data_IF_062929050293
#
_entry.id   IF_062929050293
#
_cell.length_a   1.000
_cell.length_b   1.000
_cell.length_c   1.000
_cell.angle_alpha   90.00
_cell.angle_beta   90.00
_cell.angle_gamma   90.00
#
_symmetry.space_group_name_H-M   'P 1'
#
loop_
_entity.id
_entity.type
_entity.pdbx_description
1 polymer ?
#
# COMPACT_ATOMS: atom_id res chain seq x y z
N UNK A 1 -0.84 -1.24 7.74
CA UNK A 1 -1.49 -2.23 9.27
C UNK A 1 -1.30 -1.65 10.49
N UNK A 2 -0.45 -1.69 10.85
CA UNK A 2 -0.03 -1.25 12.67
C UNK A 2 -1.21 0.05 12.85
N UNK A 3 -1.47 1.32 11.73
CA UNK A 3 -2.13 2.35 11.75
C UNK A 3 -3.72 1.94 12.28
N UNK A 4 -4.14 0.81 11.21
CA UNK A 4 -5.62 0.37 11.32
C UNK A 4 -6.14 -0.31 12.63
N UNK A 5 -4.92 -1.30 13.17
CA UNK A 5 -5.38 -1.91 14.07
C UNK A 5 -4.98 -1.11 15.15
N UNK A 6 -4.21 0.17 15.73
CA UNK A 6 -4.51 0.70 16.17
C UNK A 6 -5.74 1.49 16.77
N UNK A 7 -5.90 2.01 15.69
CA UNK A 7 -7.16 2.75 15.38
C UNK A 7 -8.35 1.82 15.76
N UNK A 8 -8.43 0.65 15.65
CA UNK A 8 -9.60 -0.18 15.81
C UNK A 8 -9.62 -0.21 17.09
N UNK A 9 -8.42 -0.62 17.81
CA UNK A 9 -8.62 -1.12 19.33
C UNK A 9 -8.80 0.57 19.96
N UNK A 10 -8.33 1.34 19.48
CA UNK A 10 -8.89 2.70 20.31
C UNK A 10 -10.64 3.30 20.08
N UNK A 11 -11.12 2.34 18.87
CA UNK A 11 -12.41 2.60 18.45
C UNK A 11 -13.28 1.90 19.10
N UNK A 12 -12.93 0.95 19.36
CA UNK A 12 -13.50 -0.59 19.88
C UNK A 12 -12.89 -1.21 20.90
N UNK A 13 -12.96 -0.71 21.92
CA UNK A 13 -12.41 -1.23 23.23
C UNK A 13 -12.95 -2.17 23.45
N UNK A 14 -12.16 -2.84 24.28
CA UNK A 14 -12.68 -4.15 25.27
C UNK A 14 -13.28 -3.92 25.81
N UNK A 15 -14.59 -4.94 26.01
CA UNK A 15 -14.80 -6.41 25.17
C UNK A 15 -15.63 -6.40 23.73
N UNK A 16 -15.64 -5.14 22.99
CA UNK A 16 -16.05 -4.96 21.51
C UNK A 16 -15.90 -5.98 20.88
N UNK A 17 -16.44 -6.74 20.13
CA UNK A 17 -15.58 -7.11 18.72
C UNK A 17 -14.64 -6.08 17.71
N UNK A 18 -13.54 -6.75 17.46
CA UNK A 18 -12.77 -5.54 16.51
C UNK A 18 -12.33 -6.63 15.26
N UNK A 19 -12.10 -5.89 13.78
CA UNK A 19 -11.19 -6.75 12.73
C UNK A 19 -10.20 -6.63 13.33
N UNK A 20 -9.14 -7.38 12.79
CA UNK A 20 -7.66 -7.31 12.72
C UNK A 20 -7.41 -6.63 11.32
N UNK A 21 -6.65 -5.94 11.09
CA UNK A 21 -6.10 -5.58 10.16
C UNK A 21 -4.98 -6.32 9.56
N UNK A 22 -5.38 -7.12 8.58
CA UNK A 22 -3.98 -7.86 7.57
C UNK A 22 -4.07 -7.63 6.19
N UNK A 23 -2.19 -7.87 5.80
CA UNK A 23 -1.58 -7.87 4.71
C UNK A 23 -1.90 -8.89 4.02
N UNK A 24 -2.58 -9.07 2.87
CA UNK A 24 -2.89 -10.09 2.94
C UNK A 24 -2.16 -10.34 0.97
N UNK A 25 -1.62 -11.76 0.88
CA UNK A 25 -1.25 -11.88 -0.43
C UNK A 25 -2.08 -12.78 -1.27
N UNK A 26 -2.30 -13.39 -3.08
CA UNK A 26 -3.01 -13.82 -3.44
C UNK A 26 -3.45 -14.88 -2.78
N UNK A 27 -2.39 -16.24 -2.14
CA UNK A 27 -2.43 -17.56 -1.78
C UNK A 27 -3.10 -17.34 -0.22
N UNK A 28 -3.45 -16.53 0.50
CA UNK A 28 -4.03 -15.82 1.58
C UNK A 28 -5.55 -16.23 1.29
N UNK A 29 -5.83 -15.61 0.56
CA UNK A 29 -7.51 -15.82 0.18
C UNK A 29 -8.37 -16.82 -0.10
N UNK A 30 -7.39 -18.51 -0.60
CA UNK A 30 -7.69 -19.56 -0.65
C UNK A 30 -7.86 -19.89 0.75
N UNK A 31 -7.44 -19.53 1.66
CA UNK A 31 -7.23 -19.91 3.55
C UNK A 31 -8.06 -19.01 3.78
N UNK A 32 -8.59 -18.75 4.11
CA UNK A 32 -9.63 -17.89 4.56
C UNK A 32 -10.39 -18.50 5.46
N UNK A 33 -9.98 -18.09 7.31
CA UNK A 33 -10.43 -18.81 8.60
C UNK A 33 -10.29 -20.59 8.15
N UNK A 34 -9.65 -20.91 7.61
CA UNK A 34 -9.53 -22.22 7.31
C UNK A 34 -8.32 -22.89 7.91
N UNK A 35 -7.61 -22.36 8.56
CA UNK A 35 -6.28 -22.84 9.26
C UNK A 35 -5.98 -22.17 10.38
N UNK A 36 -5.54 -22.78 11.59
CA UNK A 36 -4.65 -22.23 12.46
C UNK A 36 -3.32 -21.49 12.01
N UNK A 37 -2.94 -21.16 10.32
CA UNK A 37 -2.00 -20.24 10.04
C UNK A 37 -2.48 -19.69 9.12
N UNK A 38 -3.94 -19.22 9.00
CA UNK A 38 -4.72 -18.49 8.00
C UNK A 38 -4.20 -16.82 8.37
N UNK A 39 -3.55 -16.13 7.77
CA UNK A 39 -3.58 -14.59 7.74
C UNK A 39 -5.06 -14.24 8.02
N UNK A 40 -6.07 -14.31 7.08
CA UNK A 40 -7.24 -13.96 7.34
C UNK A 40 -8.39 -14.64 7.94
N UNK A 41 -8.45 -14.31 9.39
CA UNK A 41 -9.38 -14.85 10.47
C UNK A 41 -10.02 -13.59 10.96
N UNK A 42 -10.87 -14.60 10.66
CA UNK A 42 -12.98 -13.61 11.21
C UNK A 42 -12.67 -13.17 12.65
N UNK A 43 -13.01 -11.79 13.19
CA UNK A 43 -13.45 -10.66 11.92
C UNK A 43 -11.84 -10.03 11.46
N UNK A 44 -12.20 -9.68 10.45
CA UNK A 44 -10.59 -8.95 9.56
C UNK A 44 -10.81 -8.44 8.65
N UNK A 45 -9.91 -7.20 8.84
CA UNK A 45 -9.71 -6.17 7.08
C UNK A 45 -8.43 -6.59 6.79
N UNK A 46 -8.63 -7.08 5.57
CA UNK A 46 -7.18 -7.33 4.49
C UNK A 46 -7.33 -6.45 3.72
N UNK A 47 -5.64 -5.84 3.26
CA UNK A 47 -5.19 -5.24 2.60
C UNK A 47 -4.66 -6.01 1.14
N UNK A 48 -5.17 -5.80 0.18
CA UNK A 48 -4.16 -6.82 -0.75
C UNK A 48 -3.43 -5.53 -1.82
N UNK A 49 -2.41 -5.76 -2.15
CA UNK A 49 -1.56 -5.36 -3.28
C UNK A 49 -1.59 -5.67 -4.49
N UNK A 50 -2.97 -5.05 -5.29
CA UNK A 50 -2.74 -6.30 -6.60
C UNK A 50 -2.43 -5.58 -7.40
N UNK A 51 -1.45 -4.41 -7.37
CA UNK A 51 -0.95 -3.48 -8.67
C UNK A 51 0.24 -2.32 -7.94
N UNK A 52 1.32 -2.53 -8.84
CA UNK A 52 2.54 -1.57 -8.36
C UNK A 52 2.66 -1.09 -9.68
N UNK A 53 2.94 0.66 -9.85
CA UNK A 53 3.09 1.14 -11.11
C UNK A 53 4.05 2.47 -10.82
N UNK A 54 4.96 3.19 -11.99
CA UNK A 54 5.40 4.10 -11.43
C UNK A 54 4.54 5.33 -11.32
N UNK A 55 4.66 6.05 -10.50
CA UNK A 55 4.37 7.43 -10.83
C UNK A 55 4.05 8.19 -11.40
N UNK A 56 4.13 8.15 -12.88
CA UNK A 56 4.41 9.05 -13.72
C UNK A 56 4.62 10.84 -13.41
N UNK A 57 3.71 11.16 -12.88
CA UNK A 57 3.47 12.70 -12.55
C UNK A 57 5.34 13.34 -11.92
N UNK A 58 5.43 12.39 -11.08
CA UNK A 58 5.87 12.63 -9.58
C UNK A 58 7.81 12.25 -10.63
N UNK A 59 8.03 10.98 -11.26
CA UNK A 59 9.08 10.87 -11.83
C UNK A 59 9.95 11.47 -12.60
N UNK A 60 9.42 13.01 -13.46
CA UNK A 60 10.87 13.72 -14.01
C UNK A 60 11.76 14.64 -12.72
N UNK A 61 10.90 14.93 -11.54
CA UNK A 61 11.54 15.60 -10.62
C UNK A 61 12.76 14.25 -10.15
N UNK A 62 12.91 13.15 -10.44
CA UNK A 62 13.17 12.16 -9.35
C UNK A 62 14.36 11.68 -10.01
N UNK A 63 14.57 11.83 -10.99
CA UNK A 63 15.55 11.63 -12.08
C UNK A 63 16.92 11.66 -12.00
N UNK A 64 18.11 11.20 -12.05
CA UNK A 64 19.60 11.10 -11.68
C UNK A 64 19.77 12.52 -12.03
N UNK A 65 19.29 13.21 -13.52
CA UNK A 65 19.90 14.12 -13.89
C UNK A 65 19.26 15.43 -13.41
N UNK A 66 17.76 15.80 -12.60
CA UNK A 66 17.41 16.27 -11.63
C UNK A 66 17.77 16.46 -10.13
N UNK A 67 17.73 15.47 -9.38
CA UNK A 67 18.42 14.87 -7.92
C UNK A 67 19.69 15.89 -7.52
N UNK A 68 20.02 16.91 -6.58
CA UNK A 68 20.31 17.27 -6.13
C UNK A 68 21.77 16.65 -6.20
N UNK A 69 21.53 15.38 -5.52
CA UNK A 69 22.78 14.05 -5.17
C UNK A 69 23.25 13.46 -6.14
N UNK A 70 22.62 13.23 -7.16
CA UNK A 70 23.02 12.45 -8.37
C UNK A 70 22.27 11.21 -7.91
N UNK A 71 21.33 10.74 -7.07
CA UNK A 71 20.51 9.06 -6.90
C UNK A 71 19.83 9.50 -7.61
N UNK A 72 19.32 8.45 -8.36
CA UNK A 72 18.21 8.00 -9.14
C UNK A 72 17.36 7.67 -8.08
N UNK A 73 15.89 8.04 -8.50
CA UNK A 73 14.62 7.26 -7.13
C UNK A 73 13.31 7.72 -8.65
N UNK A 74 12.87 5.82 -8.12
CA UNK A 74 11.80 5.68 -8.72
C UNK A 74 10.87 6.09 -7.87
N UNK A 75 9.41 7.01 -8.45
CA UNK A 75 8.41 6.93 -7.15
C UNK A 75 7.71 5.69 -8.17
N UNK A 76 6.77 5.15 -6.58
CA UNK A 76 5.73 4.24 -6.95
C UNK A 76 4.50 4.22 -6.14
N UNK A 77 3.61 3.78 -7.17
CA UNK A 77 2.04 4.30 -6.81
C UNK A 77 1.66 2.38 -6.74
N UNK A 78 1.07 2.19 -5.61
CA UNK A 78 0.46 0.74 -4.99
C UNK A 78 -0.81 0.85 -4.92
N UNK A 79 -1.65 0.23 -5.58
CA UNK A 79 -2.88 -0.02 -6.08
C UNK A 79 -3.70 -1.11 -4.78
N UNK A 80 -4.46 -0.89 -4.11
CA UNK A 80 -5.15 -1.62 -2.89
C UNK A 80 -6.20 -2.08 -2.95
N UNK A 81 -6.77 -2.87 -2.57
CA UNK A 81 -7.93 -3.52 -2.20
C UNK A 81 -8.03 -3.70 -0.71
N UNK A 82 -8.74 -3.58 -0.09
CA UNK A 82 -9.76 -3.44 1.46
C UNK A 82 -10.93 -4.19 1.21
N UNK A 83 -10.34 -5.44 1.93
CA UNK A 83 -12.06 -6.41 2.14
C UNK A 83 -12.61 -6.48 3.02
N UNK A 84 -13.33 -6.84 3.80
CA UNK A 84 -13.68 -7.00 5.24
C UNK A 84 -14.52 -8.79 5.12
N UNK A 85 -14.11 -9.52 6.31
CA UNK A 85 -14.49 -10.61 6.49
C UNK A 85 -15.13 -11.00 7.71
N UNK A 86 -15.97 -11.54 7.95
CA UNK A 86 -16.85 -11.62 8.73
C UNK A 86 -17.63 -13.13 8.31
N UNK A 87 -18.81 -13.50 9.47
CA UNK A 87 -19.54 -14.45 9.14
C UNK A 87 -20.86 -13.73 8.91
N UNK A 88 -21.07 -12.63 8.85
CA UNK A 88 -22.43 -11.56 8.62
C UNK A 88 -21.81 -10.95 7.74
N UNK A 89 -22.90 -10.30 6.68
CA UNK A 89 -22.54 -9.14 5.68
C UNK A 89 -22.82 -7.90 6.46
N UNK A 90 -23.38 -7.79 7.66
CA UNK A 90 -23.94 -6.00 7.86
C UNK A 90 -22.37 -5.97 8.98
N UNK A 91 -21.82 -7.03 9.16
CA UNK A 91 -20.92 -6.80 10.34
C UNK A 91 -19.69 -6.61 9.17
N UNK A 92 -19.11 -7.29 8.24
CA UNK A 92 -18.37 -6.89 7.16
C UNK A 92 -18.85 -5.69 6.42
N UNK A 93 -20.06 -4.79 6.48
CA UNK A 93 -20.04 -3.62 5.99
C UNK A 93 -19.52 -2.33 6.63
N UNK A 94 -20.09 -3.22 8.32
CA UNK A 94 -19.64 -2.11 9.55
C UNK A 94 -17.88 -1.98 9.59
N UNK A 95 -17.28 -3.32 9.49
CA UNK A 95 -15.60 -3.42 9.30
C UNK A 95 -14.76 -2.39 8.05
N UNK A 96 -15.64 -2.48 6.88
CA UNK A 96 -15.38 -1.65 5.62
C UNK A 96 -15.56 0.13 5.86
N UNK A 97 -16.51 0.27 7.15
CA UNK A 97 -16.97 1.58 7.24
C UNK A 97 -15.92 2.09 8.11
N UNK A 98 -15.54 1.50 8.99
CA UNK A 98 -14.84 1.54 9.96
C UNK A 98 -13.04 1.74 9.36
N UNK A 99 -12.85 1.21 8.71
CA UNK A 99 -11.93 1.10 7.78
C UNK A 99 -11.46 2.58 6.87
N UNK A 100 -12.55 2.99 6.19
CA UNK A 100 -12.68 4.38 5.63
C UNK A 100 -12.46 5.26 6.60
N UNK A 101 -13.57 4.78 7.61
CA UNK A 101 -13.26 6.31 8.54
C UNK A 101 -11.52 6.87 9.10
N UNK A 102 -11.00 5.63 9.51
CA UNK A 102 -9.86 5.41 9.71
C UNK A 102 -8.81 6.04 8.53
N UNK A 103 -9.01 5.76 7.38
CA UNK A 103 -8.28 6.05 6.32
C UNK A 103 -8.23 7.48 5.94
N UNK A 104 -9.55 7.89 5.87
CA UNK A 104 -9.81 9.25 5.35
C UNK A 104 -9.37 10.32 6.32
N UNK A 105 -9.11 9.79 8.08
CA UNK A 105 -8.74 10.92 9.14
C UNK A 105 -7.15 10.51 8.97
N UNK A 106 -6.76 9.78 9.13
CA UNK A 106 -5.23 9.71 8.81
C UNK A 106 -4.41 8.74 7.80
N UNK A 107 -5.04 9.60 6.71
CA UNK A 107 -4.79 9.19 5.13
C UNK A 107 -3.08 9.38 4.75
N UNK A 108 -2.51 10.44 6.00
CA UNK A 108 -1.21 10.88 5.51
C UNK A 108 -0.42 10.18 6.50
N UNK A 109 0.62 8.88 5.82
CA UNK A 109 1.24 8.17 6.84
C UNK A 109 2.60 9.10 6.59
N UNK A 110 3.24 9.36 8.33
CA UNK A 110 4.43 10.42 7.90
C UNK A 110 4.94 10.07 9.33
N UNK A 111 6.24 9.92 9.61
CA UNK A 111 7.21 10.00 11.13
C UNK A 111 6.71 8.31 11.45
N UNK A 112 6.09 8.44 12.37
CA UNK A 112 5.84 7.12 13.47
C UNK A 112 4.80 6.32 12.81
N UNK A 113 4.22 6.63 11.64
CA UNK A 113 3.57 5.75 10.96
C UNK A 113 4.24 4.97 9.77
N UNK A 114 5.22 5.48 9.78
CA UNK A 114 6.21 4.59 8.61
C UNK A 114 7.09 4.01 8.99
N UNK A 115 7.16 2.73 8.95
CA UNK A 115 7.89 1.16 9.29
C UNK A 115 10.03 2.10 9.29
N UNK A 116 10.18 2.48 10.16
CA UNK A 116 11.51 2.90 10.85
C UNK A 116 12.64 1.93 9.87
N UNK A 117 12.57 0.92 9.20
CA UNK A 117 13.22 -0.09 8.51
C UNK A 117 13.05 0.67 6.92
N UNK A 118 12.15 1.15 6.55
CA UNK A 118 12.06 1.21 5.36
C UNK A 118 13.04 2.50 4.74
N UNK A 119 13.91 2.93 5.52
CA UNK A 119 14.64 4.27 4.99
C UNK A 119 14.24 5.54 4.56
N UNK A 120 12.68 5.94 5.45
CA UNK A 120 12.69 7.18 5.03
C UNK A 120 13.21 8.17 5.16
N UNK A 121 13.26 8.98 4.35
CA UNK A 121 14.07 10.74 4.75
C UNK A 121 12.70 11.35 5.72
N UNK A 122 13.42 12.52 6.48
CA UNK A 122 12.84 13.05 7.40
C UNK A 122 11.82 14.07 6.30
N UNK A 123 10.58 14.06 6.66
CA UNK A 123 9.27 14.94 5.56
C UNK A 123 8.58 14.19 4.50
N UNK A 124 9.04 12.57 4.40
CA UNK A 124 8.75 12.01 3.71
C UNK A 124 7.07 11.02 4.01
N UNK A 125 6.31 11.57 2.96
CA UNK A 125 4.98 11.03 3.57
C UNK A 125 4.39 9.98 2.26
N UNK A 126 3.57 9.39 2.70
CA UNK A 126 2.78 8.23 2.09
C UNK A 126 1.46 8.79 2.41
N UNK A 127 0.84 9.12 1.02
CA UNK A 127 -0.58 9.16 1.15
C UNK A 127 -1.30 8.32 0.19
N UNK A 128 -2.62 7.80 1.27
CA UNK A 128 -3.13 6.52 1.09
C UNK A 128 -4.94 7.48 1.28
N UNK A 129 -5.36 7.37 -0.07
CA UNK A 129 -6.67 7.55 -0.54
C UNK A 129 -7.48 6.89 -1.80
N UNK A 130 -8.63 6.96 -1.52
CA UNK A 130 -9.94 5.95 -2.57
C UNK A 130 -9.51 6.33 -3.89
N UNK A 131 -9.53 5.11 -4.66
CA UNK A 131 -9.63 5.29 -5.84
C UNK A 131 -10.40 5.19 -6.57
N UNK A 132 -10.75 5.79 -7.79
CA UNK A 132 -12.36 5.83 -8.31
C UNK A 132 -11.73 4.63 -9.49
N UNK A 133 -11.99 3.14 -9.31
CA UNK A 133 -11.46 2.43 -10.35
C UNK A 133 -13.04 1.92 -10.72
N UNK A 134 -13.62 2.11 -12.07
CA UNK A 134 -14.29 1.17 -12.87
C UNK A 134 -14.96 -0.31 -11.97
N UNK A 135 -16.20 -0.52 -12.65
CA UNK A 135 -16.18 -1.69 -12.25
C UNK A 135 -15.88 -3.01 -12.95
N UNK A 136 -15.78 -3.20 -13.64
CA UNK A 136 -14.73 -3.71 -14.50
C UNK A 136 -13.54 -3.96 -14.77
N UNK A 137 -12.70 -3.05 -14.15
CA UNK A 137 -11.15 -3.31 -13.44
C UNK A 137 -10.90 -3.65 -11.96
N UNK A 138 -11.96 -3.61 -11.12
CA UNK A 138 -12.10 -4.38 -9.82
C UNK A 138 -12.22 -5.72 -10.31
N UNK A 139 -12.93 -5.91 -11.36
CA UNK A 139 -13.63 -7.43 -11.50
C UNK A 139 -11.98 -8.81 -12.18
N UNK A 140 -11.38 -7.85 -12.91
CA UNK A 140 -10.13 -8.21 -13.11
C UNK A 140 -9.35 -8.21 -12.29
N UNK A 141 -9.02 -7.34 -11.44
CA UNK A 141 -8.07 -7.19 -9.78
C UNK A 141 -8.85 -8.58 -8.97
N UNK A 142 -9.87 -9.39 -9.10
CA UNK A 142 -9.93 -10.52 -8.46
C UNK A 142 -9.90 -11.21 -9.61
N UNK A 143 -9.82 -11.79 -10.82
CA UNK A 143 -10.03 -12.68 -12.14
C UNK A 143 -8.40 -13.38 -11.65
N UNK A 144 -7.73 -12.62 -10.84
CA UNK A 144 -6.58 -13.45 -10.98
C UNK A 144 -6.50 -14.09 -9.62
N UNK A 145 -7.14 -14.04 -8.62
CA UNK A 145 -7.44 -14.86 -7.61
C UNK A 145 -8.58 -15.94 -7.81
N UNK A 146 -8.00 -17.02 -7.06
CA UNK A 146 -9.17 -18.05 -6.96
C UNK A 146 -10.39 -17.74 -5.78
N UNK A 147 -10.45 -16.79 -5.28
CA UNK A 147 -11.69 -16.63 -4.59
C UNK A 147 -12.62 -15.80 -5.33
N UNK A 148 -14.17 -16.03 -4.43
CA UNK A 148 -15.27 -15.41 -5.62
C UNK A 148 -15.11 -13.89 -5.13
N UNK A 149 -15.41 -12.87 -5.93
CA UNK A 149 -15.61 -11.75 -5.87
C UNK A 149 -16.31 -11.01 -4.66
N UNK A 150 -15.43 -10.55 -3.32
CA UNK A 150 -15.99 -9.91 -2.19
C UNK A 150 -15.95 -8.19 -2.90
N UNK A 151 -17.29 -8.06 -1.91
CA UNK A 151 -17.36 -6.23 -1.43
C UNK A 151 -15.89 -5.88 -0.59
N UNK A 152 -15.34 -5.08 -1.82
CA UNK A 152 -14.04 -4.51 -1.67
C UNK A 152 -13.89 -2.96 -2.19
N UNK A 153 -13.25 -1.74 -1.39
CA UNK A 153 -12.82 -0.17 -1.93
C UNK A 153 -11.54 -0.64 -2.29
N UNK A 154 -11.00 0.20 -3.46
CA UNK A 154 -9.93 0.59 -3.74
C UNK A 154 -9.32 1.75 -3.52
N UNK A 155 -8.03 1.36 -3.35
CA UNK A 155 -7.14 2.43 -2.66
C UNK A 155 -6.03 2.86 -3.35
N UNK A 156 -5.44 3.47 -3.27
CA UNK A 156 -3.98 4.04 -3.81
C UNK A 156 -2.78 4.79 -2.92
N UNK A 157 -1.65 4.41 -2.52
CA UNK A 157 -0.73 4.55 -1.58
C UNK A 157 0.26 5.24 -2.39
N UNK A 158 0.61 6.71 -2.35
CA UNK A 158 1.32 7.45 -3.00
C UNK A 158 2.50 8.68 -2.32
N UNK A 159 3.30 8.38 -2.01
CA UNK A 159 4.20 8.29 -3.23
C UNK A 159 5.32 7.62 -2.77
N UNK A 160 5.67 6.03 -3.39
CA UNK A 160 6.63 5.43 -2.28
C UNK A 160 7.92 5.28 -3.09
N UNK A 161 8.85 5.53 -2.56
CA UNK A 161 10.23 6.36 -3.18
C UNK A 161 11.23 4.58 -3.18
N UNK A 162 11.83 4.38 -4.30
CA UNK A 162 12.96 3.41 -4.13
C UNK A 162 13.95 4.33 -4.74
N UNK A 163 14.79 4.29 -3.91
CA UNK A 163 16.23 4.57 -4.66
C UNK A 163 17.56 3.76 -5.32
N UNK A 164 17.80 4.82 -6.47
CA UNK A 164 18.35 3.11 -7.63
C UNK A 164 19.83 3.56 -6.52
N UNK A 165 20.32 3.24 -5.88
CA UNK A 165 21.35 3.10 -4.80
C UNK A 165 22.89 3.62 -5.89
N UNK A 166 23.86 3.34 -4.91
CA UNK A 166 25.22 4.53 -5.46
C UNK A 166 25.36 3.73 -6.26
N UNK A 167 25.74 5.22 -7.66
CA UNK A 167 26.39 4.51 -8.64
C UNK A 167 28.03 4.55 -8.34
N UNK A 168 28.61 3.03 -9.19
CA UNK A 168 30.09 3.14 -8.77
C UNK A 168 30.63 4.18 -9.73
N UNK A 169 31.66 4.93 -9.13
CA UNK A 169 31.99 6.11 -9.71
C UNK A 169 33.10 5.97 -10.67
N UNK A 170 32.78 5.61 -11.81
CA UNK A 170 33.38 5.67 -13.20
C UNK A 170 34.51 6.87 -13.12
N UNK A 171 35.24 6.39 -13.83
CA UNK A 171 36.24 7.62 -13.90
C UNK A 171 35.99 8.90 -14.75
N UNK A 172 35.92 10.02 -14.17
CA UNK A 172 35.90 10.87 -14.76
C UNK A 172 36.15 11.29 -16.48
N UNK A 173 35.47 10.87 -17.34
CA UNK A 173 36.12 11.15 -18.84
C UNK A 173 36.23 12.82 -18.72
N UNK A 174 37.74 13.06 -18.31
CA UNK A 174 38.39 14.19 -18.26
C UNK A 174 38.94 14.88 -19.61
N UNK A 175 38.71 14.41 -20.83
CA UNK A 175 38.69 15.21 -22.19
C UNK A 175 38.14 14.44 -23.06
N UNK A 176 37.32 14.85 -24.71
CA UNK A 176 36.95 14.85 -25.44
C UNK A 176 37.80 15.07 -26.71
N UNK A 177 39.16 15.01 -27.26
CA UNK A 177 39.46 15.77 -28.22
C UNK A 177 38.87 15.35 -29.52
N UNK A 178 38.21 16.24 -30.03
CA UNK A 178 37.90 16.20 -31.56
C UNK A 178 38.60 16.56 -32.42
N UNK A 179 39.59 15.94 -32.82
CA UNK A 179 40.43 15.77 -34.35
C UNK A 179 39.44 16.26 -35.53
N UNK A 180 40.09 17.45 -35.99
CA UNK A 180 39.30 18.34 -36.92
C UNK A 180 40.18 17.53 -38.14
#
# INVERSE_FOLDING_TARGET
>A
MELLNRRFAELLPDPLPRPTAVLAGSADFDKVNSSPVSVIRYPAVSVYCYRVCVDAPTRPGWSSVSSVDGVSRTPLRMHLLLAAWDNFVESELEWLGLAVQVLERDGVLTGPLLDPSGGWQPGEAVQVVLDELPLDSMSEAFEALTTKYRLSLPYVARVIRIDGGPRPVGESVAQVEVDR
#
